data_IF_023717927635
#
_entry.id   IF_023717927635
#
_cell.length_a   1.000
_cell.length_b   1.000
_cell.length_c   1.000
_cell.angle_alpha   90.00
_cell.angle_beta   90.00
_cell.angle_gamma   90.00
#
_symmetry.space_group_name_H-M   'P 1'
#
loop_
_entity.id
_entity.type
_entity.pdbx_description
1 polymer ?
#
# COMPACT_ATOMS: atom_id res chain seq x y z
N UNK A 2 4.48 -17.43 -10.63
CA UNK A 2 4.78 -16.99 -11.99
C UNK A 2 4.93 -15.47 -12.08
N UNK A 3 5.59 -14.99 -13.14
CA UNK A 3 5.74 -13.55 -13.32
C UNK A 3 4.41 -12.87 -13.67
N UNK A 4 3.52 -13.58 -14.35
CA UNK A 4 2.26 -12.97 -14.76
C UNK A 4 1.34 -12.71 -13.56
N UNK A 5 1.37 -13.61 -12.58
CA UNK A 5 0.56 -13.41 -11.38
C UNK A 5 1.23 -12.46 -10.39
N UNK A 6 2.56 -12.53 -10.28
CA UNK A 6 3.29 -11.63 -9.40
C UNK A 6 3.17 -10.19 -9.85
N UNK A 7 3.05 -9.95 -11.17
CA UNK A 7 2.88 -8.59 -11.66
C UNK A 7 1.53 -8.02 -11.24
N UNK A 8 0.48 -8.84 -11.25
CA UNK A 8 -0.84 -8.38 -10.83
C UNK A 8 -0.87 -8.18 -9.31
N UNK A 9 -0.15 -9.02 -8.57
CA UNK A 9 -0.08 -8.83 -7.12
C UNK A 9 0.69 -7.55 -6.78
N UNK A 10 1.66 -7.16 -7.60
CA UNK A 10 2.37 -5.92 -7.36
C UNK A 10 1.52 -4.70 -7.69
N UNK A 11 0.68 -4.79 -8.72
CA UNK A 11 -0.29 -3.72 -8.97
C UNK A 11 -1.21 -3.55 -7.78
N UNK A 12 -1.73 -4.67 -7.25
CA UNK A 12 -2.56 -4.61 -6.06
C UNK A 12 -1.80 -4.01 -4.88
N UNK A 13 -0.52 -4.36 -4.74
CA UNK A 13 0.27 -3.83 -3.64
C UNK A 13 0.46 -2.32 -3.78
N UNK A 14 0.90 -1.86 -4.96
CA UNK A 14 1.11 -0.44 -5.15
C UNK A 14 -0.20 0.33 -5.16
N UNK A 15 -1.29 -0.29 -5.62
CA UNK A 15 -2.59 0.37 -5.53
C UNK A 15 -3.04 0.47 -4.08
N UNK A 16 -2.74 -0.55 -3.27
CA UNK A 16 -3.05 -0.46 -1.85
C UNK A 16 -2.20 0.61 -1.17
N UNK A 17 -0.96 0.79 -1.61
CA UNK A 17 -0.12 1.83 -1.03
C UNK A 17 -0.62 3.22 -1.38
N UNK A 18 -1.15 3.39 -2.61
CA UNK A 18 -1.68 4.70 -2.99
C UNK A 18 -2.94 4.99 -2.20
N UNK A 19 -3.84 4.02 -2.07
CA UNK A 19 -5.03 4.21 -1.25
C UNK A 19 -4.67 4.52 0.19
N UNK A 20 -3.57 3.95 0.69
CA UNK A 20 -3.16 4.23 2.06
C UNK A 20 -2.59 5.63 2.20
N UNK A 21 -1.85 6.09 1.19
CA UNK A 21 -1.32 7.45 1.20
C UNK A 21 -2.45 8.47 1.03
N UNK A 22 -3.40 8.17 0.13
CA UNK A 22 -4.55 9.06 -0.03
C UNK A 22 -5.35 9.18 1.25
N UNK A 23 -5.46 8.09 2.02
CA UNK A 23 -6.16 8.15 3.30
C UNK A 23 -5.43 9.04 4.30
N UNK A 24 -4.10 9.04 4.27
CA UNK A 24 -3.34 9.89 5.19
C UNK A 24 -3.49 11.35 4.81
N UNK A 25 -3.54 11.65 3.52
CA UNK A 25 -3.67 13.04 3.08
C UNK A 25 -5.00 13.64 3.55
N UNK A 26 -6.06 12.82 3.58
CA UNK A 26 -7.35 13.30 4.04
C UNK A 26 -7.41 13.45 5.55
N UNK A 27 -6.63 12.64 6.29
CA UNK A 27 -6.63 12.72 7.74
C UNK A 27 -5.93 14.00 8.21
N UNK A 28 -4.84 14.37 7.55
CA UNK A 28 -4.09 15.56 7.97
C UNK A 28 -4.90 16.83 7.78
N UNK A 29 -5.81 16.84 6.81
CA UNK A 29 -6.66 18.01 6.58
C UNK A 29 -7.87 17.99 7.51
N UNK B 1 8.81 -17.22 -9.55
CA UNK B 1 8.41 -17.47 -8.17
C UNK B 1 6.91 -17.71 -8.05
N UNK B 2 6.51 -18.94 -7.73
CA UNK B 2 5.08 -19.25 -7.63
C UNK B 2 4.48 -18.92 -6.28
N UNK B 3 5.20 -19.25 -5.20
CA UNK B 3 4.69 -18.99 -3.86
C UNK B 3 4.76 -17.51 -3.49
N UNK B 4 5.59 -16.73 -4.18
CA UNK B 4 5.74 -15.32 -3.84
C UNK B 4 4.50 -14.52 -4.22
N UNK B 5 3.75 -14.97 -5.23
CA UNK B 5 2.55 -14.25 -5.65
C UNK B 5 1.53 -14.15 -4.52
N UNK B 6 1.37 -15.22 -3.74
CA UNK B 6 0.45 -15.17 -2.61
C UNK B 6 0.97 -14.23 -1.53
N UNK B 7 2.30 -14.12 -1.40
CA UNK B 7 2.87 -13.22 -0.40
C UNK B 7 2.46 -11.78 -0.65
N UNK B 8 2.64 -11.31 -1.89
CA UNK B 8 2.31 -9.93 -2.22
C UNK B 8 0.80 -9.72 -2.20
N UNK B 9 0.02 -10.72 -2.62
CA UNK B 9 -1.43 -10.58 -2.67
C UNK B 9 -2.01 -10.46 -1.25
N UNK B 10 -1.49 -11.25 -0.31
CA UNK B 10 -1.97 -11.14 1.07
C UNK B 10 -1.58 -9.79 1.68
N UNK B 11 -0.35 -9.35 1.44
CA UNK B 11 0.07 -8.03 1.93
C UNK B 11 -0.79 -6.94 1.29
N UNK B 12 -1.06 -7.07 -0.01
CA UNK B 12 -1.93 -6.09 -0.67
C UNK B 12 -3.35 -6.17 -0.15
N UNK B 13 -3.84 -7.38 0.10
CA UNK B 13 -5.23 -7.54 0.56
C UNK B 13 -5.43 -6.93 1.94
N UNK B 14 -4.49 -7.15 2.86
CA UNK B 14 -4.62 -6.58 4.19
C UNK B 14 -4.34 -5.08 4.18
N UNK B 15 -3.35 -4.64 3.40
CA UNK B 15 -3.06 -3.21 3.30
C UNK B 15 -4.25 -2.45 2.74
N UNK B 16 -4.91 -2.99 1.72
CA UNK B 16 -6.09 -2.35 1.18
C UNK B 16 -7.23 -2.31 2.20
N UNK B 17 -7.32 -3.32 3.06
CA UNK B 17 -8.31 -3.29 4.14
C UNK B 17 -7.96 -2.22 5.16
N UNK B 18 -6.67 -2.04 5.45
CA UNK B 18 -6.24 -0.97 6.34
C UNK B 18 -6.57 0.38 5.74
N UNK B 19 -6.28 0.55 4.44
CA UNK B 19 -6.63 1.79 3.75
C UNK B 19 -8.13 1.96 3.63
N UNK B 20 -8.88 0.86 3.55
CA UNK B 20 -10.33 0.94 3.48
C UNK B 20 -10.92 1.50 4.78
N UNK B 21 -10.40 1.04 5.92
CA UNK B 21 -10.93 1.49 7.21
C UNK B 21 -10.52 2.93 7.48
N UNK B 22 -9.28 3.29 7.13
CA UNK B 22 -8.83 4.67 7.32
C UNK B 22 -9.68 5.64 6.53
N UNK B 23 -10.10 5.25 5.32
CA UNK B 23 -10.98 6.11 4.54
C UNK B 23 -12.34 6.24 5.20
N UNK B 24 -12.83 5.14 5.80
CA UNK B 24 -14.08 5.21 6.55
C UNK B 24 -13.92 6.07 7.79
N UNK B 25 -12.79 5.90 8.50
CA UNK B 25 -12.56 6.70 9.71
C UNK B 25 -12.36 8.18 9.37
N UNK B 26 -11.65 8.46 8.27
CA UNK B 26 -11.45 9.86 7.87
C UNK B 26 -12.76 10.52 7.44
N UNK B 27 -13.67 9.75 6.85
CA UNK B 27 -14.97 10.31 6.47
C UNK B 27 -15.82 10.62 7.70
N UNK B 28 -15.84 9.69 8.66
CA UNK B 28 -16.62 9.86 9.88
C UNK B 28 -15.93 10.75 10.92
N UNK B 29 -14.71 11.20 10.66
CA UNK B 29 -14.02 12.11 11.57
C UNK B 29 -14.33 13.56 11.25
N UNK B 30 -14.43 13.91 9.98
CA UNK B 30 -14.80 15.25 9.56
C UNK B 30 -16.31 15.44 9.64
N UNK B 31 -17.04 14.48 9.07
CA UNK B 31 -18.47 14.51 9.09
C UNK B 31 -19.06 14.10 10.44
N UNK C 1 -8.63 21.01 2.39
CA UNK C 1 -8.52 21.20 3.83
C UNK C 1 -9.87 21.16 4.57
N UNK C 2 -10.91 21.89 4.08
CA UNK C 2 -12.20 21.80 4.75
C UNK C 2 -13.01 20.60 4.25
N UNK C 3 -14.01 20.85 3.40
CA UNK C 3 -14.76 19.78 2.78
C UNK C 3 -13.97 19.06 1.70
N UNK C 4 -12.77 19.54 1.37
CA UNK C 4 -11.98 18.90 0.31
C UNK C 4 -11.48 17.53 0.75
N UNK C 5 -11.02 17.42 2.00
CA UNK C 5 -10.51 16.14 2.49
C UNK C 5 -11.57 15.04 2.46
N UNK C 6 -12.85 15.41 2.49
CA UNK C 6 -13.91 14.41 2.35
C UNK C 6 -13.81 13.70 1.01
N UNK C 7 -13.63 14.45 -0.08
CA UNK C 7 -13.53 13.84 -1.40
C UNK C 7 -12.28 12.98 -1.52
N UNK C 8 -11.16 13.43 -0.94
CA UNK C 8 -9.93 12.65 -0.96
C UNK C 8 -10.12 11.34 -0.22
N UNK C 9 -10.93 11.35 0.84
CA UNK C 9 -11.26 10.10 1.53
C UNK C 9 -12.02 9.15 0.61
N UNK C 10 -12.87 9.69 -0.26
CA UNK C 10 -13.58 8.85 -1.22
C UNK C 10 -12.62 8.27 -2.26
N UNK C 11 -11.55 8.99 -2.60
CA UNK C 11 -10.58 8.46 -3.54
C UNK C 11 -9.80 7.31 -2.90
N UNK C 12 -9.43 7.45 -1.63
CA UNK C 12 -8.75 6.36 -0.94
C UNK C 12 -9.65 5.15 -0.78
N UNK C 13 -10.95 5.36 -0.60
CA UNK C 13 -11.88 4.26 -0.41
C UNK C 13 -11.99 3.40 -1.66
N UNK C 14 -12.20 4.03 -2.82
CA UNK C 14 -12.35 3.28 -4.06
C UNK C 14 -11.02 2.72 -4.53
N UNK C 15 -9.91 3.43 -4.31
CA UNK C 15 -8.61 2.90 -4.67
C UNK C 15 -8.29 1.63 -3.88
N UNK C 16 -8.69 1.58 -2.61
CA UNK C 16 -8.48 0.37 -1.82
C UNK C 16 -9.31 -0.79 -2.35
N UNK C 17 -10.54 -0.51 -2.78
CA UNK C 17 -11.37 -1.56 -3.38
C UNK C 17 -10.76 -2.08 -4.67
N UNK C 18 -10.19 -1.19 -5.48
CA UNK C 18 -9.48 -1.61 -6.69
C UNK C 18 -8.29 -2.49 -6.33
N UNK C 19 -7.56 -2.11 -5.28
CA UNK C 19 -6.45 -2.94 -4.82
C UNK C 19 -6.94 -4.30 -4.32
N UNK C 20 -8.11 -4.33 -3.67
CA UNK C 20 -8.66 -5.60 -3.23
C UNK C 20 -9.01 -6.50 -4.40
N UNK C 21 -9.45 -5.91 -5.52
CA UNK C 21 -9.83 -6.70 -6.69
C UNK C 21 -8.60 -7.33 -7.33
N UNK C 22 -7.56 -6.52 -7.56
CA UNK C 22 -6.33 -7.04 -8.14
C UNK C 22 -5.67 -8.08 -7.24
N UNK C 23 -5.81 -7.93 -5.93
CA UNK C 23 -5.34 -8.97 -5.02
C UNK C 23 -6.10 -10.27 -5.23
N UNK C 24 -7.40 -10.18 -5.53
CA UNK C 24 -8.18 -11.37 -5.83
C UNK C 24 -7.89 -11.84 -7.25
N UNK C 25 -7.72 -10.89 -8.19
CA UNK C 25 -7.42 -11.27 -9.57
C UNK C 25 -6.08 -11.98 -9.67
N UNK C 26 -5.08 -11.52 -8.90
CA UNK C 26 -3.79 -12.20 -8.89
C UNK C 26 -3.89 -13.58 -8.28
N UNK C 27 -4.83 -13.80 -7.36
CA UNK C 27 -5.02 -15.12 -6.79
C UNK C 27 -5.64 -16.08 -7.80
N UNK C 28 -6.48 -15.56 -8.71
CA UNK C 28 -7.11 -16.41 -9.71
C UNK C 28 -6.10 -17.01 -10.67
N UNK C 29 -4.94 -16.38 -10.85
CA UNK C 29 -3.91 -16.90 -11.75
C UNK C 29 -3.20 -18.13 -11.20
N UNK C 30 -3.54 -18.57 -10.00
CA UNK C 30 -2.88 -19.72 -9.38
C UNK C 30 -3.84 -20.89 -9.24
N UNK D 2 -16.91 2.68 27.27
CA UNK D 2 -16.82 2.52 25.81
C UNK D 2 -15.70 3.35 25.20
N UNK D 3 -15.46 4.54 25.75
CA UNK D 3 -14.38 5.39 25.26
C UNK D 3 -13.01 4.82 25.64
N UNK D 4 -12.95 3.96 26.65
CA UNK D 4 -11.68 3.34 27.03
C UNK D 4 -11.23 2.34 25.97
N UNK D 5 -12.18 1.64 25.35
CA UNK D 5 -11.83 0.64 24.33
C UNK D 5 -11.14 1.27 23.14
N UNK D 6 -11.45 2.52 22.81
CA UNK D 6 -10.74 3.21 21.75
C UNK D 6 -9.28 3.41 22.10
N UNK D 7 -9.00 3.72 23.36
CA UNK D 7 -7.61 3.86 23.79
C UNK D 7 -6.90 2.51 23.79
N UNK D 8 -7.61 1.44 24.16
CA UNK D 8 -7.03 0.11 24.09
C UNK D 8 -6.83 -0.32 22.65
N UNK D 9 -7.76 0.06 21.76
CA UNK D 9 -7.60 -0.25 20.34
C UNK D 9 -6.38 0.46 19.77
N UNK D 10 -6.14 1.71 20.18
CA UNK D 10 -4.96 2.42 19.71
C UNK D 10 -3.68 1.77 20.22
N UNK D 11 -3.71 1.23 21.44
CA UNK D 11 -2.57 0.45 21.93
C UNK D 11 -2.37 -0.78 21.05
N UNK D 12 -3.47 -1.46 20.69
CA UNK D 12 -3.37 -2.60 19.79
C UNK D 12 -2.83 -2.19 18.43
N UNK D 13 -3.28 -1.05 17.91
CA UNK D 13 -2.81 -0.60 16.59
C UNK D 13 -1.34 -0.21 16.66
N UNK D 14 -0.93 0.53 17.69
CA UNK D 14 0.46 0.93 17.81
C UNK D 14 1.36 -0.25 18.13
N UNK D 15 0.88 -1.20 18.92
CA UNK D 15 1.65 -2.41 19.19
C UNK D 15 1.89 -3.20 17.90
N UNK D 16 0.88 -3.25 17.03
CA UNK D 16 1.01 -4.00 15.79
C UNK D 16 2.01 -3.33 14.85
N UNK D 17 1.93 -2.01 14.72
CA UNK D 17 2.90 -1.28 13.89
C UNK D 17 4.32 -1.51 14.36
N UNK D 18 4.53 -1.50 15.68
CA UNK D 18 5.85 -1.80 16.22
C UNK D 18 6.27 -3.22 15.84
N UNK D 19 5.32 -4.16 15.86
CA UNK D 19 5.64 -5.52 15.45
C UNK D 19 6.02 -5.58 13.98
N UNK D 20 5.35 -4.79 13.13
CA UNK D 20 5.67 -4.78 11.71
C UNK D 20 7.06 -4.22 11.46
N UNK D 21 7.46 -3.20 12.24
CA UNK D 21 8.79 -2.63 12.07
C UNK D 21 9.86 -3.63 12.49
N UNK D 22 9.67 -4.28 13.64
CA UNK D 22 10.62 -5.31 14.08
C UNK D 22 10.72 -6.43 13.05
N UNK D 23 9.62 -6.76 12.38
CA UNK D 23 9.66 -7.78 11.34
C UNK D 23 10.52 -7.33 10.16
N UNK D 24 10.39 -6.06 9.77
CA UNK D 24 11.20 -5.53 8.68
C UNK D 24 12.66 -5.42 9.10
N UNK D 25 12.90 -5.10 10.38
CA UNK D 25 14.27 -5.06 10.87
C UNK D 25 14.93 -6.44 10.83
N UNK D 26 14.13 -7.51 10.98
CA UNK D 26 14.69 -8.85 10.88
C UNK D 26 14.98 -9.23 9.43
N UNK D 27 14.10 -8.84 8.51
CA UNK D 27 14.34 -9.13 7.10
C UNK D 27 15.44 -8.26 6.52
N UNK D 28 15.57 -7.01 7.00
CA UNK D 28 16.59 -6.12 6.49
C UNK D 28 17.99 -6.48 7.01
N UNK D 29 18.08 -6.98 8.24
CA UNK D 29 19.38 -7.41 8.76
C UNK D 29 19.92 -8.63 8.04
N UNK D 30 19.12 -9.27 7.19
CA UNK D 30 19.54 -10.46 6.47
C UNK D 30 20.54 -10.12 5.36
N UNK E 1 -17.93 6.42 18.20
CA UNK E 1 -17.12 5.96 19.33
C UNK E 1 -17.16 4.43 19.49
N UNK E 2 -18.35 3.81 19.51
CA UNK E 2 -18.37 2.34 19.57
C UNK E 2 -17.84 1.72 18.29
N UNK E 3 -18.29 2.24 17.14
CA UNK E 3 -17.79 1.73 15.86
C UNK E 3 -16.36 2.18 15.61
N UNK E 4 -15.97 3.35 16.11
CA UNK E 4 -14.61 3.83 15.90
C UNK E 4 -13.60 2.95 16.62
N UNK E 5 -13.95 2.44 17.80
CA UNK E 5 -13.04 1.57 18.53
C UNK E 5 -12.87 0.23 17.85
N UNK E 6 -13.94 -0.30 17.26
CA UNK E 6 -13.86 -1.58 16.57
C UNK E 6 -13.11 -1.44 15.25
N UNK E 7 -13.30 -0.33 14.55
CA UNK E 7 -12.60 -0.10 13.29
C UNK E 7 -11.09 -0.03 13.51
N UNK E 8 -10.67 0.58 14.62
CA UNK E 8 -9.24 0.64 14.93
C UNK E 8 -8.71 -0.75 15.28
N UNK E 9 -9.52 -1.54 15.99
CA UNK E 9 -9.10 -2.89 16.37
C UNK E 9 -9.01 -3.81 15.16
N UNK E 10 -9.78 -3.54 14.10
CA UNK E 10 -9.61 -4.31 12.87
C UNK E 10 -8.30 -3.95 12.18
N UNK E 11 -7.95 -2.67 12.16
CA UNK E 11 -6.66 -2.27 11.60
C UNK E 11 -5.52 -2.87 12.40
N UNK E 12 -5.66 -2.90 13.72
CA UNK E 12 -4.67 -3.58 14.56
C UNK E 12 -4.58 -5.06 14.22
N UNK E 13 -5.72 -5.69 13.96
CA UNK E 13 -5.73 -7.10 13.58
C UNK E 13 -5.06 -7.30 12.22
N UNK E 14 -5.33 -6.41 11.26
CA UNK E 14 -4.75 -6.58 9.93
C UNK E 14 -3.28 -6.24 9.91
N UNK E 15 -2.87 -5.18 10.62
CA UNK E 15 -1.45 -4.85 10.69
C UNK E 15 -0.67 -5.92 11.45
N UNK E 16 -1.31 -6.62 12.39
CA UNK E 16 -0.63 -7.70 13.09
C UNK E 16 -0.45 -8.91 12.19
N UNK E 17 -1.46 -9.23 11.37
CA UNK E 17 -1.31 -10.31 10.40
C UNK E 17 -0.17 -10.03 9.44
N UNK E 18 -0.08 -8.78 8.95
CA UNK E 18 1.05 -8.40 8.10
C UNK E 18 2.36 -8.52 8.88
N UNK E 19 2.35 -8.12 10.15
CA UNK E 19 3.54 -8.28 10.98
C UNK E 19 3.88 -9.76 11.21
N UNK E 20 2.85 -10.61 11.30
CA UNK E 20 3.10 -12.04 11.44
C UNK E 20 3.65 -12.64 10.15
N UNK E 21 3.15 -12.18 9.00
CA UNK E 21 3.64 -12.69 7.72
C UNK E 21 5.11 -12.33 7.53
N UNK E 22 5.45 -11.05 7.71
CA UNK E 22 6.84 -10.61 7.58
C UNK E 22 7.75 -11.23 8.63
N UNK E 23 7.20 -11.70 9.74
CA UNK E 23 8.04 -12.34 10.76
C UNK E 23 8.44 -13.75 10.32
N UNK E 24 7.48 -14.54 9.85
CA UNK E 24 7.80 -15.88 9.36
C UNK E 24 8.68 -15.79 8.13
N UNK E 25 8.49 -14.76 7.30
CA UNK E 25 9.35 -14.58 6.13
C UNK E 25 10.79 -14.30 6.55
N UNK E 26 11.00 -13.67 7.71
CA UNK E 26 12.35 -13.47 8.21
C UNK E 26 12.97 -14.78 8.67
N UNK E 27 12.14 -15.75 9.07
CA UNK E 27 12.63 -17.06 9.47
C UNK E 27 12.76 -18.03 8.29
N UNK E 28 11.88 -17.90 7.29
CA UNK E 28 11.94 -18.78 6.13
C UNK E 28 13.23 -18.58 5.35
N UNK E 29 13.53 -17.33 4.98
CA UNK E 29 14.74 -17.01 4.23
C UNK E 29 15.96 -16.85 5.14
N UNK E 30 15.85 -17.23 6.40
CA UNK E 30 16.98 -17.18 7.33
C UNK E 30 18.02 -18.23 6.96
N UNK E 31 17.54 -19.42 6.59
CA UNK E 31 18.39 -20.50 6.21
C UNK E 31 18.92 -20.38 4.78
N UNK F 2 23.88 -11.30 11.42
CA UNK F 2 23.52 -12.45 10.58
C UNK F 2 22.59 -13.43 11.28
N UNK F 3 22.95 -13.79 12.52
CA UNK F 3 22.11 -14.67 13.32
C UNK F 3 21.28 -13.92 14.35
N UNK F 4 21.65 -12.68 14.68
CA UNK F 4 20.84 -11.90 15.62
C UNK F 4 19.55 -11.41 14.99
N UNK F 5 19.43 -11.47 13.66
CA UNK F 5 18.18 -11.12 13.00
C UNK F 5 17.08 -12.12 13.32
N UNK F 6 17.44 -13.36 13.64
CA UNK F 6 16.44 -14.34 14.06
C UNK F 6 15.76 -13.91 15.35
N UNK F 7 16.53 -13.36 16.30
CA UNK F 7 15.95 -12.92 17.56
C UNK F 7 14.99 -11.75 17.36
N UNK F 8 15.35 -10.83 16.45
CA UNK F 8 14.47 -9.70 16.16
C UNK F 8 13.17 -10.19 15.53
N UNK F 9 13.21 -11.30 14.79
CA UNK F 9 11.98 -11.87 14.25
C UNK F 9 11.07 -12.41 15.34
N UNK F 10 11.65 -12.85 16.46
CA UNK F 10 10.83 -13.32 17.57
C UNK F 10 10.17 -12.16 18.30
N UNK F 11 10.87 -11.05 18.43
CA UNK F 11 10.27 -9.87 19.05
C UNK F 11 9.06 -9.41 18.23
N UNK F 12 9.19 -9.45 16.90
CA UNK F 12 8.08 -9.06 16.03
C UNK F 12 6.92 -10.04 16.15
N UNK F 13 7.23 -11.33 16.27
CA UNK F 13 6.17 -12.33 16.38
C UNK F 13 5.40 -12.19 17.69
N UNK F 14 6.11 -11.98 18.80
CA UNK F 14 5.45 -11.84 20.09
C UNK F 14 4.71 -10.51 20.21
N UNK F 15 5.32 -9.43 19.71
CA UNK F 15 4.64 -8.13 19.73
C UNK F 15 3.35 -8.16 18.92
N UNK F 16 3.35 -8.87 17.80
CA UNK F 16 2.13 -9.01 17.00
C UNK F 16 1.04 -9.75 17.77
N UNK F 17 1.41 -10.81 18.50
CA UNK F 17 0.44 -11.53 19.29
C UNK F 17 -0.12 -10.67 20.42
N UNK F 18 0.74 -9.84 21.02
CA UNK F 18 0.29 -8.90 22.04
C UNK F 18 -0.71 -7.92 21.46
N UNK F 19 -0.45 -7.44 20.23
CA UNK F 19 -1.41 -6.57 19.57
C UNK F 19 -2.72 -7.29 19.28
N UNK F 20 -2.64 -8.57 18.93
CA UNK F 20 -3.86 -9.36 18.74
C UNK F 20 -4.64 -9.47 20.04
N UNK F 21 -3.93 -9.57 21.17
CA UNK F 21 -4.62 -9.63 22.47
C UNK F 21 -5.29 -8.30 22.77
N UNK F 22 -4.56 -7.19 22.62
CA UNK F 22 -5.16 -5.89 22.86
C UNK F 22 -6.30 -5.61 21.90
N UNK F 23 -6.20 -6.10 20.66
CA UNK F 23 -7.32 -5.98 19.74
C UNK F 23 -8.52 -6.76 20.25
N UNK F 24 -8.30 -7.97 20.75
CA UNK F 24 -9.38 -8.74 21.37
C UNK F 24 -9.85 -8.05 22.65
N UNK F 25 -8.90 -7.49 23.42
CA UNK F 25 -9.27 -6.82 24.66
C UNK F 25 -10.09 -5.57 24.40
N UNK F 26 -9.72 -4.80 23.36
CA UNK F 26 -10.50 -3.61 23.01
C UNK F 26 -11.92 -3.99 22.59
N UNK F 27 -12.09 -5.13 21.92
CA UNK F 27 -13.42 -5.54 21.50
C UNK F 27 -14.26 -6.01 22.68
N UNK F 28 -13.66 -6.77 23.59
CA UNK F 28 -14.41 -7.32 24.71
C UNK F 28 -14.80 -6.28 25.75
N UNK F 29 -14.27 -5.06 25.66
CA UNK F 29 -14.67 -3.99 26.58
C UNK F 29 -15.90 -3.24 26.10
N UNK F 30 -16.21 -3.29 24.81
CA UNK F 30 -17.42 -2.66 24.29
C UNK F 30 -18.64 -3.53 24.56
N UNK G 1 3.32 21.83 3.09
CA UNK G 1 4.25 22.12 2.01
C UNK G 1 5.27 20.99 1.77
N UNK G 2 6.06 20.59 2.80
CA UNK G 2 7.12 19.62 2.55
C UNK G 2 6.64 18.18 2.59
N UNK G 3 6.10 17.74 3.73
CA UNK G 3 5.66 16.36 3.85
C UNK G 3 4.44 16.07 2.96
N UNK G 4 3.61 17.10 2.72
CA UNK G 4 2.50 16.91 1.79
C UNK G 4 3.01 16.60 0.38
N UNK G 5 4.05 17.33 -0.06
CA UNK G 5 4.62 17.06 -1.37
C UNK G 5 5.34 15.72 -1.41
N UNK G 6 5.83 15.24 -0.26
CA UNK G 6 6.50 13.95 -0.24
C UNK G 6 5.51 12.81 -0.43
N UNK G 7 4.35 12.89 0.24
CA UNK G 7 3.34 11.85 0.06
C UNK G 7 2.74 11.89 -1.34
N UNK G 8 2.66 13.07 -1.94
CA UNK G 8 2.20 13.16 -3.33
C UNK G 8 3.27 12.61 -4.27
N UNK G 9 4.54 12.86 -3.98
CA UNK G 9 5.62 12.32 -4.80
C UNK G 9 5.61 10.80 -4.77
N UNK G 10 5.30 10.21 -3.62
CA UNK G 10 5.19 8.75 -3.54
C UNK G 10 3.99 8.23 -4.31
N UNK G 11 2.93 9.04 -4.43
CA UNK G 11 1.82 8.67 -5.29
C UNK G 11 2.26 8.68 -6.75
N UNK G 12 3.05 9.67 -7.15
CA UNK G 12 3.58 9.70 -8.51
C UNK G 12 4.55 8.56 -8.76
N UNK G 13 5.20 8.06 -7.71
CA UNK G 13 6.16 6.96 -7.88
C UNK G 13 5.46 5.63 -8.07
N UNK G 14 4.41 5.35 -7.29
CA UNK G 14 3.72 4.07 -7.41
C UNK G 14 2.88 4.01 -8.68
N UNK G 15 2.20 5.11 -9.03
CA UNK G 15 1.47 5.15 -10.29
C UNK G 15 2.40 4.93 -11.48
N UNK G 16 3.64 5.42 -11.38
CA UNK G 16 4.61 5.16 -12.43
C UNK G 16 4.97 3.69 -12.50
N UNK G 17 5.16 3.05 -11.34
CA UNK G 17 5.45 1.62 -11.32
C UNK G 17 4.25 0.81 -11.80
N UNK G 18 3.04 1.24 -11.43
CA UNK G 18 1.83 0.57 -11.91
C UNK G 18 1.71 0.72 -13.42
N UNK G 19 2.00 1.92 -13.94
CA UNK G 19 2.04 2.10 -15.39
C UNK G 19 3.14 1.25 -16.02
N UNK G 20 4.29 1.15 -15.35
CA UNK G 20 5.37 0.32 -15.85
C UNK G 20 4.95 -1.15 -15.90
N UNK G 21 4.18 -1.61 -14.90
CA UNK G 21 3.76 -3.00 -14.88
C UNK G 21 2.75 -3.28 -15.98
N UNK G 22 1.78 -2.38 -16.18
CA UNK G 22 0.80 -2.58 -17.25
C UNK G 22 1.46 -2.60 -18.62
N UNK G 23 2.53 -1.82 -18.81
CA UNK G 23 3.25 -1.86 -20.07
C UNK G 23 3.94 -3.20 -20.26
N UNK G 24 4.48 -3.76 -19.18
CA UNK G 24 5.09 -5.08 -19.25
C UNK G 24 4.02 -6.17 -19.34
N UNK G 25 2.85 -5.94 -18.75
CA UNK G 25 1.76 -6.91 -18.89
C UNK G 25 1.23 -6.94 -20.32
N UNK G 26 1.31 -5.81 -21.03
CA UNK G 26 0.82 -5.78 -22.41
C UNK G 26 1.79 -6.49 -23.35
N UNK G 27 3.10 -6.28 -23.18
CA UNK G 27 4.07 -6.90 -24.06
C UNK G 27 4.18 -8.40 -23.84
N UNK G 28 3.67 -8.91 -22.72
CA UNK G 28 3.66 -10.35 -22.48
C UNK G 28 2.24 -10.84 -22.20
N UNK H 1 14.81 16.75 5.05
CA UNK H 1 14.80 17.99 4.28
C UNK H 1 13.82 17.89 3.12
N UNK H 2 13.28 19.03 2.68
CA UNK H 2 12.41 19.01 1.49
C UNK H 2 13.10 18.55 0.22
N UNK H 3 14.42 18.34 0.25
CA UNK H 3 15.12 17.80 -0.90
C UNK H 3 14.63 16.42 -1.27
N UNK H 4 14.24 15.61 -0.27
CA UNK H 4 13.79 14.25 -0.53
C UNK H 4 12.54 14.24 -1.41
N UNK H 5 11.56 15.07 -1.06
CA UNK H 5 10.32 15.12 -1.83
C UNK H 5 10.57 15.54 -3.27
N UNK H 6 11.54 16.41 -3.50
CA UNK H 6 11.88 16.81 -4.86
C UNK H 6 12.53 15.66 -5.62
N UNK H 7 13.43 14.93 -4.95
CA UNK H 7 14.13 13.83 -5.62
C UNK H 7 13.18 12.67 -5.92
N UNK H 8 12.28 12.35 -4.98
CA UNK H 8 11.29 11.29 -5.23
C UNK H 8 10.39 11.67 -6.40
N UNK H 9 10.00 12.94 -6.48
CA UNK H 9 9.21 13.41 -7.61
C UNK H 9 9.98 13.37 -8.91
N UNK H 10 11.31 13.45 -8.86
CA UNK H 10 12.12 13.32 -10.06
C UNK H 10 12.22 11.87 -10.51
N UNK H 11 12.40 10.94 -9.57
CA UNK H 11 12.42 9.52 -9.92
C UNK H 11 11.07 9.09 -10.47
N UNK H 12 9.98 9.61 -9.88
CA UNK H 12 8.65 9.30 -10.38
C UNK H 12 8.46 9.83 -11.80
N UNK H 13 9.04 10.99 -12.09
CA UNK H 13 8.92 11.57 -13.42
C UNK H 13 9.61 10.69 -14.46
N UNK H 14 10.83 10.24 -14.16
CA UNK H 14 11.58 9.44 -15.11
C UNK H 14 11.04 8.02 -15.22
N UNK H 15 10.61 7.44 -14.10
CA UNK H 15 9.98 6.12 -14.13
C UNK H 15 8.71 6.16 -14.99
N UNK H 16 7.95 7.25 -14.90
CA UNK H 16 6.77 7.41 -15.75
C UNK H 16 7.16 7.50 -17.22
N UNK H 17 8.25 8.24 -17.51
CA UNK H 17 8.73 8.31 -18.88
C UNK H 17 9.18 6.94 -19.38
N UNK H 18 9.87 6.18 -18.53
CA UNK H 18 10.22 4.80 -18.90
C UNK H 18 8.96 3.98 -19.13
N UNK H 19 7.94 4.19 -18.28
CA UNK H 19 6.67 3.50 -18.47
C UNK H 19 6.01 3.88 -19.79
N UNK H 20 6.24 5.11 -20.25
CA UNK H 20 5.72 5.52 -21.55
C UNK H 20 6.42 4.79 -22.69
N UNK H 21 7.74 4.63 -22.59
CA UNK H 21 8.48 3.99 -23.67
C UNK H 21 8.11 2.52 -23.78
N UNK H 22 7.93 1.84 -22.65
CA UNK H 22 7.48 0.46 -22.68
C UNK H 22 6.05 0.36 -23.22
N UNK H 23 5.24 1.40 -23.02
CA UNK H 23 3.91 1.41 -23.61
C UNK H 23 3.98 1.54 -25.13
N UNK H 24 4.91 2.35 -25.64
CA UNK H 24 5.13 2.43 -27.07
C UNK H 24 5.76 1.14 -27.57
N UNK H 25 6.72 0.60 -26.82
CA UNK H 25 7.29 -0.71 -27.16
C UNK H 25 6.23 -1.79 -27.16
N UNK H 26 5.18 -1.63 -26.34
CA UNK H 26 4.06 -2.56 -26.40
C UNK H 26 3.20 -2.30 -27.63
N UNK H 27 2.95 -1.03 -27.97
CA UNK H 27 2.09 -0.75 -29.11
C UNK H 27 2.74 -1.17 -30.43
N UNK H 28 4.07 -1.10 -30.52
CA UNK H 28 4.75 -1.42 -31.78
C UNK H 28 5.13 -2.89 -31.91
N UNK H 29 5.40 -3.58 -30.79
CA UNK H 29 5.82 -4.98 -30.87
C UNK H 29 4.68 -5.97 -30.72
N UNK H 30 3.55 -5.57 -30.16
CA UNK H 30 2.42 -6.46 -29.94
C UNK H 30 1.55 -6.57 -31.19
N UNK H 31 2.03 -5.98 -32.29
CA UNK H 31 1.32 -6.03 -33.55
C UNK H 31 1.03 -7.44 -34.05
N UNK I 1 -5.73 -11.48 -25.54
CA UNK I 1 -4.40 -11.66 -26.10
C UNK I 1 -4.09 -10.74 -27.28
N UNK I 2 -4.95 -10.71 -28.34
CA UNK I 2 -4.61 -9.87 -29.50
C UNK I 2 -5.06 -8.43 -29.33
N UNK I 3 -6.35 -8.17 -29.54
CA UNK I 3 -6.86 -6.82 -29.38
C UNK I 3 -6.92 -6.42 -27.91
N UNK I 4 -7.19 -7.39 -27.01
CA UNK I 4 -7.35 -7.07 -25.60
C UNK I 4 -6.06 -6.55 -24.98
N UNK I 5 -4.91 -7.01 -25.46
CA UNK I 5 -3.64 -6.56 -24.90
C UNK I 5 -3.21 -5.20 -25.46
N UNK I 6 -3.84 -4.75 -26.54
CA UNK I 6 -3.60 -3.38 -27.00
C UNK I 6 -4.30 -2.37 -26.10
N UNK I 7 -5.51 -2.70 -25.63
CA UNK I 7 -6.19 -1.81 -24.69
C UNK I 7 -5.39 -1.65 -23.39
N UNK I 8 -4.69 -2.71 -22.98
CA UNK I 8 -3.83 -2.63 -21.80
C UNK I 8 -2.68 -1.67 -22.03
N UNK I 9 -2.19 -1.58 -23.27
CA UNK I 9 -1.11 -0.63 -23.57
C UNK I 9 -1.59 0.80 -23.36
N UNK I 10 -2.84 1.09 -23.72
CA UNK I 10 -3.39 2.42 -23.50
C UNK I 10 -3.52 2.75 -22.03
N UNK I 11 -3.79 1.73 -21.19
CA UNK I 11 -3.85 1.95 -19.76
C UNK I 11 -2.49 2.39 -19.23
N UNK I 12 -1.44 1.65 -19.61
CA UNK I 12 -0.09 2.05 -19.21
C UNK I 12 0.28 3.42 -19.75
N UNK I 13 -0.15 3.73 -20.98
CA UNK I 13 0.10 5.05 -21.55
C UNK I 13 -0.58 6.14 -20.73
N UNK I 14 -1.84 5.92 -20.34
CA UNK I 14 -2.58 6.94 -19.59
C UNK I 14 -2.12 7.02 -18.14
N UNK I 15 -1.85 5.87 -17.52
CA UNK I 15 -1.38 5.87 -16.13
C UNK I 15 -0.04 6.58 -16.02
N UNK I 16 0.83 6.41 -17.02
CA UNK I 16 2.13 7.07 -16.99
C UNK I 16 1.98 8.59 -17.07
N UNK I 17 1.04 9.06 -17.90
CA UNK I 17 0.79 10.50 -17.95
C UNK I 17 0.27 11.01 -16.61
N UNK I 18 -0.60 10.23 -15.96
CA UNK I 18 -1.10 10.60 -14.64
C UNK I 18 0.05 10.69 -13.64
N UNK I 19 1.00 9.75 -13.73
CA UNK I 19 2.16 9.78 -12.86
C UNK I 19 3.04 11.00 -13.13
N UNK I 20 3.09 11.44 -14.38
CA UNK I 20 3.82 12.67 -14.70
C UNK I 20 3.13 13.88 -14.08
N UNK I 21 1.80 13.89 -14.07
CA UNK I 21 1.07 15.01 -13.49
C UNK I 21 1.30 15.07 -11.99
N UNK I 22 1.20 13.93 -11.32
CA UNK I 22 1.43 13.91 -9.87
C UNK I 22 2.87 14.29 -9.53
N UNK I 23 3.82 13.98 -10.41
CA UNK I 23 5.19 14.41 -10.19
C UNK I 23 5.33 15.92 -10.30
N UNK I 24 4.57 16.55 -11.20
CA UNK I 24 4.59 18.01 -11.28
C UNK I 24 3.87 18.62 -10.07
N UNK I 25 2.71 18.05 -9.69
CA UNK I 25 1.99 18.57 -8.54
C UNK I 25 2.79 18.40 -7.26
N UNK I 26 3.57 17.32 -7.15
CA UNK I 26 4.46 17.18 -6.00
C UNK I 26 5.56 18.22 -6.03
N UNK I 27 5.96 18.67 -7.21
CA UNK I 27 6.95 19.74 -7.30
C UNK I 27 6.33 21.10 -7.04
N UNK I 28 5.13 21.34 -7.59
CA UNK I 28 4.43 22.60 -7.32
C UNK I 28 3.99 22.73 -5.87
N UNK I 29 3.83 21.63 -5.14
CA UNK I 29 3.44 21.71 -3.74
C UNK I 29 4.54 22.35 -2.91
N UNK I 30 5.80 22.17 -3.30
CA UNK I 30 6.91 22.80 -2.61
C UNK I 30 7.36 24.07 -3.34
N UNK I 31 7.20 24.05 -4.67
CA UNK I 31 7.58 25.13 -5.53
C UNK I 31 9.08 25.50 -5.43
#
# INVERSE_FOLDING_TARGET
EPETALLVAFVAYYTALIALIFAILATRRLX
EPETALLVAFVAYYTALIALIFAILATRRLC
EPETALLVAFVAYYTALIALIFAILATRRLX
EPETALLVAFVAYYTALIALIFAILATRRLX
EPETALLVAFVAYYTALIALIFAILATRRLC
EPETALLVAFVAYYTALIALIFAILATRRLX
EPETALLVAFVAYYTALIALIFAILATRRLX
EPETALLVAFVAYYTALIALIFAILATRRLC
EPETALLVAFVAYYTALIALIFAILATRRLC
#
